data_IF_249216123590
#
_entry.id   IF_249216123590
#
_cell.length_a   1.000
_cell.length_b   1.000
_cell.length_c   1.000
_cell.angle_alpha   90.00
_cell.angle_beta   90.00
_cell.angle_gamma   90.00
#
_symmetry.space_group_name_H-M   'P 1'
#
loop_
_entity.id
_entity.type
_entity.pdbx_description
1 polymer ?
#
# COMPACT_ATOMS: atom_id res chain seq x y z
N UNK A 1 -14.73 -9.81 11.71
CA UNK A 1 -14.56 -9.06 10.32
C UNK A 1 -15.86 -8.90 10.23
N UNK A 2 -16.89 -10.01 9.60
CA UNK A 2 -18.20 -9.52 8.98
C UNK A 2 -19.48 -8.50 10.06
N UNK A 3 -18.62 -8.13 11.38
CA UNK A 3 -19.68 -7.33 12.14
C UNK A 3 -19.02 -6.21 11.90
N UNK A 4 -17.71 -5.65 11.97
CA UNK A 4 -17.17 -4.30 11.20
C UNK A 4 -17.60 -3.72 9.93
N UNK A 5 -17.64 -5.00 8.92
CA UNK A 5 -18.38 -4.44 7.18
C UNK A 5 -19.45 -3.72 7.47
N UNK A 6 -20.29 -4.69 8.38
CA UNK A 6 -21.92 -4.07 8.50
C UNK A 6 -22.08 -3.27 9.26
N UNK A 7 -21.11 -2.98 10.45
CA UNK A 7 -21.73 -1.42 11.09
C UNK A 7 -21.31 -0.40 10.11
N UNK A 8 -19.89 -0.71 9.14
CA UNK A 8 -19.75 0.48 8.43
C UNK A 8 -20.60 0.65 7.24
N UNK A 9 -21.58 0.21 7.12
CA UNK A 9 -22.28 -0.28 6.30
C UNK A 9 -23.53 0.76 6.90
N UNK A 10 -23.67 0.50 7.90
CA UNK A 10 -25.08 1.21 8.55
C UNK A 10 -24.70 2.43 8.85
N UNK A 11 -23.66 2.78 9.13
CA UNK A 11 -23.06 4.19 9.63
C UNK A 11 -22.68 5.35 8.53
N UNK A 12 -22.78 4.49 7.27
CA UNK A 12 -22.67 5.14 6.07
C UNK A 12 -24.35 5.42 5.27
N UNK A 13 -24.86 4.22 5.62
CA UNK A 13 -25.95 4.58 5.34
C UNK A 13 -27.48 5.77 6.17
N UNK A 14 -26.56 5.64 7.88
CA UNK A 14 -27.19 6.77 8.35
C UNK A 14 -26.65 7.81 8.00
N UNK A 15 -25.19 8.30 7.42
CA UNK A 15 -24.76 9.51 7.49
C UNK A 15 -25.42 10.46 6.00
N UNK A 16 -25.42 9.22 5.36
CA UNK A 16 -26.62 9.31 3.87
C UNK A 16 -27.89 9.89 3.86
N UNK A 17 -28.64 9.08 4.71
CA UNK A 17 -29.95 9.23 5.25
C UNK A 17 -30.37 10.81 5.60
N UNK A 18 -29.11 11.17 7.02
CA UNK A 18 -29.67 12.24 7.47
C UNK A 18 -28.90 13.38 6.78
N UNK A 19 -27.89 13.50 5.89
CA UNK A 19 -26.86 14.45 5.35
C UNK A 19 -26.27 14.77 6.19
N UNK A 20 -25.76 13.83 6.77
CA UNK A 20 -24.74 15.02 8.26
C UNK A 20 -23.54 14.63 7.87
N UNK A 21 -22.86 15.85 8.60
CA UNK A 21 -20.85 16.00 8.40
C UNK A 21 -20.84 15.13 9.70
N UNK A 22 -20.41 13.44 9.31
CA UNK A 22 -19.69 13.39 10.57
C UNK A 22 -17.83 13.27 10.65
N UNK A 23 -17.38 12.95 12.01
CA UNK A 23 -15.99 13.12 11.66
C UNK A 23 -15.63 11.60 12.77
N UNK A 24 -14.89 10.78 11.99
CA UNK A 24 -14.60 9.47 12.97
C UNK A 24 -13.00 9.46 12.73
N UNK A 25 -12.53 8.91 14.13
CA UNK A 25 -11.18 8.79 14.26
C UNK A 25 -11.19 7.92 14.69
N UNK A 26 -9.85 7.11 13.88
CA UNK A 26 -9.67 5.78 13.69
C UNK A 26 -7.86 5.67 13.92
N UNK A 27 -7.41 4.56 14.40
CA UNK A 27 -6.08 4.27 13.94
C UNK A 27 -6.05 2.85 12.91
N UNK A 28 -7.39 2.57 12.15
CA UNK A 28 -7.60 1.88 11.25
C UNK A 28 -7.27 2.11 9.65
N UNK A 29 -6.69 2.25 9.43
CA UNK A 29 -6.50 3.00 7.64
C UNK A 29 -7.69 2.22 6.86
N UNK A 30 -8.33 0.69 6.99
CA UNK A 30 -8.78 0.18 6.09
C UNK A 30 -9.98 0.84 6.31
N UNK A 31 -10.76 1.55 7.46
CA UNK A 31 -11.45 1.77 7.97
C UNK A 31 -11.64 3.47 7.61
N UNK A 32 -10.62 4.33 7.91
CA UNK A 32 -10.31 5.47 7.42
C UNK A 32 -10.64 5.39 5.76
N UNK A 33 -9.84 4.57 4.82
CA UNK A 33 -10.36 4.63 3.52
C UNK A 33 -11.64 4.07 3.02
N UNK A 34 -12.35 3.18 3.96
CA UNK A 34 -13.62 2.59 2.99
C UNK A 34 -15.01 3.58 3.53
N UNK A 35 -14.47 4.12 4.68
CA UNK A 35 -15.98 5.48 5.72
C UNK A 35 -15.73 6.21 5.08
N UNK A 36 -14.68 7.19 4.86
CA UNK A 36 -14.52 8.83 4.81
C UNK A 36 -14.35 9.20 3.53
N UNK A 37 -15.36 10.45 2.92
CA UNK A 37 -15.38 11.08 1.85
C UNK A 37 -14.26 12.38 1.85
N UNK A 38 -13.02 12.33 2.79
CA UNK A 38 -11.95 12.92 3.22
C UNK A 38 -11.05 12.00 4.54
N UNK A 39 -9.97 12.02 3.98
CA UNK A 39 -9.05 11.34 5.09
C UNK A 39 -8.35 12.74 5.57
N UNK A 40 -8.09 12.95 6.99
CA UNK A 40 -7.24 13.72 7.66
C UNK A 40 -5.75 12.69 8.19
N UNK A 41 -4.65 12.93 7.88
CA UNK A 41 -4.16 12.26 8.74
C UNK A 41 -3.28 13.40 9.77
N UNK A 42 -3.36 12.87 10.35
CA UNK A 42 -2.71 13.83 12.23
C UNK A 42 -1.42 12.75 12.57
N UNK A 43 -0.43 13.75 12.90
CA UNK A 43 0.90 13.72 13.89
C UNK A 43 1.22 14.44 14.76
N UNK A 44 1.01 13.87 16.08
CA UNK A 44 1.44 15.01 17.61
C UNK A 44 0.45 16.00 17.27
N UNK A 45 -0.27 16.26 16.64
CA UNK A 45 -1.62 16.78 16.96
C UNK A 45 -1.47 18.12 15.96
N UNK A 46 -0.67 17.56 15.02
CA UNK A 46 -0.53 18.48 13.78
C UNK A 46 -1.47 17.98 12.01
N UNK A 47 -2.39 18.65 11.34
CA UNK A 47 -2.42 17.78 9.82
C UNK A 47 -1.20 17.95 9.43
N UNK A 48 -1.09 16.59 8.97
CA UNK A 48 0.07 16.14 7.67
C UNK A 48 -0.63 15.90 6.50
N UNK A 49 -1.74 15.77 6.17
CA UNK A 49 -2.42 15.95 5.02
C UNK A 49 -4.18 15.28 5.20
N UNK A 50 -4.44 16.09 4.08
CA UNK A 50 -5.95 15.91 3.90
C UNK A 50 -6.32 16.14 2.51
N UNK A 51 -7.03 14.68 2.46
CA UNK A 51 -8.00 14.87 0.77
C UNK A 51 -8.96 13.08 0.53
N UNK A 52 -9.18 13.27 -0.69
CA UNK A 52 -10.16 11.94 -1.04
C UNK A 52 -8.75 10.78 -0.39
N UNK A 53 -9.99 9.65 -0.03
CA UNK A 53 -8.78 8.46 0.04
C UNK A 53 -7.85 8.07 -0.65
N UNK A 54 -8.50 8.15 -2.18
CA UNK A 54 -7.70 7.73 -3.42
C UNK A 54 -6.25 8.90 -3.63
N UNK A 55 -6.49 9.82 -3.38
CA UNK A 55 -5.85 10.80 -3.59
C UNK A 55 -4.40 11.26 -2.43
N UNK A 56 -4.76 10.40 -1.09
CA UNK A 56 -4.27 10.62 0.16
C UNK A 56 -3.17 9.62 -0.12
N UNK A 57 -3.59 8.44 -0.88
CA UNK A 57 -3.12 6.78 -0.87
C UNK A 57 -2.06 7.03 -2.04
N UNK A 58 -2.59 7.96 -3.25
CA UNK A 58 -1.87 7.42 -4.49
C UNK A 58 -0.76 8.39 -4.04
N UNK A 59 -0.63 10.09 -3.84
CA UNK A 59 -0.13 11.39 -3.83
C UNK A 59 0.42 11.44 -2.32
N UNK A 60 0.52 10.85 -1.17
CA UNK A 60 1.11 11.13 -0.24
C UNK A 60 2.34 12.52 0.01
N UNK A 61 2.15 13.85 0.34
CA UNK A 61 2.74 14.12 0.55
C UNK A 61 4.19 14.40 1.20
N UNK A 62 4.50 13.19 1.97
CA UNK A 62 5.51 13.27 2.66
C UNK A 62 5.67 11.82 3.10
N UNK A 63 7.23 11.24 3.48
CA UNK A 63 6.99 9.90 4.28
C UNK A 63 6.32 9.30 4.97
N UNK A 64 6.06 10.08 5.92
CA UNK A 64 5.29 9.74 7.24
C UNK A 64 3.34 9.13 6.56
N UNK A 65 2.89 10.23 5.95
CA UNK A 65 1.71 10.26 5.31
C UNK A 65 1.69 8.75 4.32
N UNK A 66 2.62 8.73 3.73
CA UNK A 66 3.17 7.54 2.80
C UNK A 66 3.16 5.98 3.51
N UNK A 67 3.78 6.23 4.80
CA UNK A 67 4.28 5.39 5.52
C UNK A 67 3.14 4.53 6.58
N UNK A 68 2.18 5.76 6.94
CA UNK A 68 0.82 5.86 7.66
C UNK A 68 -0.20 5.29 7.02
N UNK A 69 -0.48 5.09 5.63
CA UNK A 69 -1.46 4.37 4.85
C UNK A 69 -1.02 2.90 4.25
N UNK A 70 0.30 2.64 4.45
CA UNK A 70 0.65 1.11 4.43
C UNK A 70 1.89 0.83 3.85
N UNK A 71 2.38 -0.84 3.89
CA UNK A 71 3.65 -0.87 3.46
C UNK A 71 3.94 -0.06 1.94
N UNK A 72 5.17 0.55 2.04
CA UNK A 72 6.33 1.37 1.01
C UNK A 72 7.04 0.52 0.78
N UNK A 73 7.43 0.42 -0.38
CA UNK A 73 9.59 -0.41 -0.31
C UNK A 73 10.06 1.59 -0.90
N UNK A 74 11.29 1.58 -0.59
CA UNK A 74 12.43 1.95 -0.60
C UNK A 74 13.61 1.35 -0.81
N UNK A 75 13.89 1.38 -2.45
CA UNK A 75 15.05 0.92 -2.64
C UNK A 75 15.69 1.63 -4.13
N UNK A 76 17.48 1.49 -4.23
CA UNK A 76 17.85 2.26 -5.32
C UNK A 76 17.83 1.21 -6.86
N UNK A 77 17.42 1.89 -8.16
CA UNK A 77 17.83 1.17 -9.04
C UNK A 77 19.00 0.70 -9.60
N UNK A 78 19.09 0.34 -10.69
CA UNK A 78 20.40 0.14 -11.43
C UNK A 78 20.96 1.57 -11.81
N UNK A 79 20.37 2.27 -12.11
CA UNK A 79 20.82 3.60 -12.56
C UNK A 79 20.97 4.49 -11.41
N UNK A 80 21.24 3.99 -9.94
CA UNK A 80 21.49 4.93 -8.61
C UNK A 80 19.91 5.99 -8.36
N UNK A 81 19.19 5.92 -8.63
CA UNK A 81 17.96 6.72 -7.98
C UNK A 81 17.05 5.63 -7.48
N UNK A 82 16.83 6.61 -6.23
CA UNK A 82 15.80 6.31 -4.89
C UNK A 82 14.65 6.22 -5.52
N UNK A 83 13.86 5.02 -5.16
CA UNK A 83 13.01 4.79 -5.78
C UNK A 83 11.93 4.36 -4.56
N UNK A 84 10.87 5.23 -4.67
CA UNK A 84 10.10 4.93 -3.39
C UNK A 84 8.17 4.39 -4.01
N UNK A 85 7.97 3.32 -3.91
CA UNK A 85 6.46 2.66 -4.28
C UNK A 85 5.96 1.73 -3.41
N UNK A 86 4.65 1.48 -3.86
CA UNK A 86 3.70 0.59 -2.66
C UNK A 86 4.18 -1.11 -3.53
N UNK A 87 3.94 -1.91 -2.53
CA UNK A 87 4.11 -3.35 -3.28
C UNK A 87 3.50 -4.03 -4.81
N UNK A 88 2.37 -3.09 -4.43
CA UNK A 88 1.74 -3.37 -5.91
C UNK A 88 1.82 -2.79 -7.05
N UNK A 89 2.81 -1.46 -6.79
CA UNK A 89 3.41 -0.73 -7.95
C UNK A 89 4.28 -1.89 -8.50
N UNK A 90 5.11 -2.69 -7.91
CA UNK A 90 6.13 -3.34 -8.77
C UNK A 90 5.16 -4.42 -9.20
N UNK A 91 6.20 -4.75 -10.35
CA UNK A 91 5.76 -6.24 -11.09
C UNK A 91 7.18 -6.60 -11.52
N UNK A 92 7.12 -7.98 -11.56
CA UNK A 92 8.24 -9.37 -12.62
C UNK A 92 8.26 -8.58 -14.01
N UNK A 93 9.84 -8.56 -14.51
CA UNK A 93 9.36 -8.09 -16.01
C UNK A 93 10.40 -8.92 -16.54
N UNK A 94 10.77 -8.77 -17.67
CA UNK A 94 11.68 -9.75 -18.29
C UNK A 94 12.97 -8.83 -18.57
N UNK A 95 12.86 -7.75 -18.41
CA UNK A 95 13.67 -6.40 -18.48
C UNK A 95 12.83 -5.39 -17.47
N UNK A 96 13.53 -5.01 -16.22
CA UNK A 96 14.00 -3.95 -15.52
C UNK A 96 14.85 -2.99 -14.61
N UNK A 97 14.29 -2.02 -13.92
CA UNK A 97 15.15 -1.06 -13.45
C UNK A 97 15.93 -1.69 -12.00
N UNK A 98 15.44 -2.83 -11.72
CA UNK A 98 15.40 -3.12 -10.32
C UNK A 98 15.42 -4.97 -10.60
N UNK A 99 17.27 -5.52 -10.07
CA UNK A 99 17.36 -7.15 -9.96
C UNK A 99 17.57 -7.35 -9.03
N UNK A 100 16.86 -8.53 -8.06
CA UNK A 100 16.99 -9.41 -7.17
C UNK A 100 16.80 -10.53 -7.05
N UNK A 101 17.20 -11.12 -5.88
CA UNK A 101 16.62 -12.71 -5.50
C UNK A 101 15.38 -12.69 -4.86
N UNK A 102 14.39 -13.84 -4.89
CA UNK A 102 13.07 -13.89 -4.61
C UNK A 102 13.72 -14.79 -3.08
N UNK A 103 13.33 -14.33 -1.69
CA UNK A 103 13.81 -15.38 -0.59
C UNK A 103 12.71 -15.67 -0.15
N UNK A 104 11.64 -15.17 -0.41
CA UNK A 104 10.08 -16.13 0.41
C UNK A 104 9.04 -15.27 -0.87
N UNK A 105 8.29 -16.39 -0.65
CA UNK A 105 6.71 -16.35 -1.43
C UNK A 105 5.70 -16.54 -0.20
N UNK A 106 4.71 -15.77 0.20
CA UNK A 106 3.10 -15.66 0.19
C UNK A 106 2.03 -15.88 0.03
N UNK A 107 1.53 -16.72 -0.25
CA UNK A 107 -0.01 -16.90 -0.83
C UNK A 107 -1.06 -16.53 0.30
N UNK A 108 -1.77 -15.06 -0.10
CA UNK A 108 -2.63 -14.59 1.06
C UNK A 108 -3.81 -14.71 0.45
N UNK A 109 -4.70 -15.59 -0.77
CA UNK A 109 -5.91 -15.85 -1.46
C UNK A 109 -5.79 -15.08 -2.35
N UNK A 110 -6.43 -13.99 -2.41
CA UNK A 110 -6.21 -12.81 -3.34
C UNK A 110 -5.32 -12.29 -4.33
N UNK A 111 -3.88 -12.11 -3.31
CA UNK A 111 -2.80 -11.90 -4.25
C UNK A 111 -1.67 -12.93 -3.29
N UNK A 112 -0.50 -12.22 -4.53
CA UNK A 112 1.07 -13.49 -3.71
C UNK A 112 1.84 -12.30 -3.38
N UNK A 113 2.49 -12.56 -2.44
CA UNK A 113 3.49 -11.40 -1.68
C UNK A 113 4.86 -12.27 -1.54
N UNK A 114 5.91 -11.73 -2.17
CA UNK A 114 7.36 -11.59 -2.18
C UNK A 114 8.02 -10.58 -1.29
N UNK A 115 9.08 -11.50 -1.03
CA UNK A 115 9.96 -10.77 -0.43
C UNK A 115 11.19 -11.16 -1.37
N UNK A 116 12.15 -10.22 -1.72
CA UNK A 116 12.56 -9.86 -3.12
C UNK A 116 14.03 -8.89 -2.18
N UNK A 117 14.96 -9.55 -2.30
CA UNK A 117 16.22 -9.04 -2.02
C UNK A 117 17.31 -8.79 -3.29
N UNK A 118 17.18 -6.91 -3.33
CA UNK A 118 18.10 -6.38 -4.63
C UNK A 118 19.54 -6.69 -4.62
N UNK A 119 20.01 -6.73 -5.45
CA UNK A 119 21.39 -6.50 -5.68
C UNK A 119 21.95 -5.34 -4.84
N UNK A 120 21.59 -4.16 -4.25
CA UNK A 120 22.38 -3.50 -3.03
C UNK A 120 21.97 -3.78 -1.74
N UNK A 121 21.44 -5.23 -1.54
CA UNK A 121 21.21 -5.73 -0.30
C UNK A 121 19.76 -5.18 0.43
N UNK A 122 19.05 -4.23 -0.64
CA UNK A 122 17.83 -3.50 0.45
C UNK A 122 16.74 -4.59 -0.03
N UNK A 123 15.81 -4.99 1.08
CA UNK A 123 14.55 -5.98 1.20
C UNK A 123 13.40 -4.92 0.88
N UNK A 124 12.54 -5.24 -0.64
CA UNK A 124 11.47 -4.90 -0.61
C UNK A 124 10.10 -5.91 -0.81
N UNK A 125 9.15 -5.84 -1.27
CA UNK A 125 8.14 -6.31 -1.31
C UNK A 125 7.20 -6.12 -2.53
N UNK A 126 7.02 -7.32 -2.93
CA UNK A 126 6.01 -7.29 -4.27
C UNK A 126 4.89 -7.69 -4.23
N UNK A 127 3.86 -7.18 -4.42
CA UNK A 127 1.92 -7.72 -4.83
C UNK A 127 2.08 -8.26 -5.57
N UNK A 128 1.95 -9.05 -5.78
CA UNK A 128 1.11 -9.52 -7.66
C UNK A 128 -0.35 -10.25 -7.78
N UNK A 129 -0.79 -10.64 -8.92
CA UNK A 129 -1.78 -11.35 -8.89
C UNK A 129 -1.87 -12.73 -8.44
N UNK A 130 -2.51 -13.28 -7.49
CA UNK A 130 -2.41 -14.90 -7.09
C UNK A 130 -1.92 -15.97 -7.97
N UNK A 131 -2.45 -15.66 -9.30
CA UNK A 131 -1.82 -16.40 -10.38
C UNK A 131 -0.15 -16.59 -10.89
N UNK A 132 -0.03 -15.30 -10.66
CA UNK A 132 1.60 -14.79 -11.17
C UNK A 132 2.78 -15.81 -9.62
N UNK A 133 3.71 -17.02 -10.22
CA UNK A 133 4.02 -17.60 -9.44
C UNK A 133 5.49 -17.99 -9.80
N UNK A 134 6.23 -17.41 -8.80
CA UNK A 134 8.04 -17.33 -8.88
C UNK A 134 8.22 -17.69 -7.73
N UNK A 135 9.52 -18.75 -7.98
CA UNK A 135 9.81 -19.81 -7.09
C UNK A 135 10.56 -19.19 -5.83
N UNK A 136 11.04 -19.07 -4.59
CA UNK A 136 12.09 -18.54 -3.63
C UNK A 136 13.37 -18.84 -4.24
N UNK A 137 14.98 -18.33 -4.49
CA UNK A 137 15.93 -18.47 -4.95
C UNK A 137 16.27 -17.90 -6.18
N UNK A 138 14.63 -17.70 -6.88
CA UNK A 138 14.98 -17.08 -8.77
C UNK A 138 15.58 -15.72 -8.69
N UNK A 139 16.09 -15.88 -9.45
CA UNK A 139 17.28 -13.96 -9.89
C UNK A 139 15.69 -13.64 -10.35
N UNK A 140 15.59 -12.67 -10.33
CA UNK A 140 14.36 -12.07 -11.25
C UNK A 140 14.91 -10.17 -11.49
N UNK A 141 13.72 -9.80 -12.17
CA UNK A 141 14.47 -8.48 -12.43
C UNK A 141 12.59 -7.65 -12.74
N UNK A 142 12.79 -6.54 -11.84
CA UNK A 142 11.28 -5.87 -11.45
C UNK A 142 10.83 -5.00 -12.24
N UNK A 143 10.15 -3.87 -12.28
CA UNK A 143 9.93 -2.89 -12.85
C UNK A 143 9.01 -2.09 -11.77
N UNK A 144 8.52 -0.64 -11.70
CA UNK A 144 7.41 0.43 -11.47
C UNK A 144 6.36 0.33 -13.07
N UNK A 145 5.51 -0.02 -12.36
CA UNK A 145 4.12 -0.10 -13.29
C UNK A 145 3.89 1.64 -13.45
#
# INVERSE_FOLDING_TARGET
>A
AKLRVKMREEIREIQKKYEITMVFVTHDQEEAMVLGDQIAIMDQGKLVQIGKPEEVYLHPQNDFARDFLGISNRFTDIHGNTICCRPEELEFAAEGSVKGIVRQEEFLGFYRQYYVETMNHEHIIVRTDRNIKVEAGKEVQLRVK
#
